data_IF_176353321331
#
_entry.id   IF_176353321331
#
_cell.length_a   1.000
_cell.length_b   1.000
_cell.length_c   1.000
_cell.angle_alpha   90.00
_cell.angle_beta   90.00
_cell.angle_gamma   90.00
#
_symmetry.space_group_name_H-M   'P 1'
#
loop_
_entity.id
_entity.type
_entity.pdbx_description
1 polymer ?
#
# COMPACT_ATOMS: atom_id res chain seq x y z
N UNK A 1 -9.47 -9.87 -26.63
CA UNK A 1 -10.46 -8.19 -27.49
C UNK A 1 -11.99 -7.85 -26.66
N UNK A 2 -12.65 -8.83 -25.98
CA UNK A 2 -14.08 -7.97 -25.73
C UNK A 2 -13.71 -7.28 -24.42
N UNK A 3 -12.90 -7.06 -23.64
CA UNK A 3 -12.88 -6.42 -22.64
C UNK A 3 -12.25 -5.07 -22.74
N UNK A 4 -11.70 -4.42 -24.24
CA UNK A 4 -10.96 -3.39 -23.92
C UNK A 4 -12.28 -2.20 -25.09
N UNK A 5 -13.41 -3.05 -25.67
CA UNK A 5 -14.51 -2.69 -25.79
C UNK A 5 -15.32 -2.19 -25.22
N UNK A 6 -15.51 -3.04 -24.00
CA UNK A 6 -16.21 -2.75 -23.38
C UNK A 6 -16.02 -1.77 -22.31
N UNK A 7 -14.36 -1.24 -22.13
CA UNK A 7 -13.79 0.05 -21.54
C UNK A 7 -13.83 1.28 -21.98
N UNK A 8 -13.55 1.09 -23.60
CA UNK A 8 -13.64 1.96 -24.72
C UNK A 8 -15.17 2.84 -24.55
N UNK A 9 -16.05 1.62 -24.42
CA UNK A 9 -17.45 2.37 -24.15
C UNK A 9 -17.76 2.83 -22.46
N UNK A 10 -17.18 2.56 -21.88
CA UNK A 10 -17.50 3.22 -20.69
C UNK A 10 -17.02 4.42 -20.59
N UNK A 11 -15.19 4.64 -21.59
CA UNK A 11 -15.06 6.01 -21.53
C UNK A 11 -15.70 7.32 -22.37
N UNK A 12 -16.18 6.42 -23.35
CA UNK A 12 -17.18 7.28 -24.31
C UNK A 12 -18.79 7.50 -23.80
N UNK A 13 -18.88 6.74 -22.82
CA UNK A 13 -20.48 7.09 -22.06
C UNK A 13 -19.74 8.07 -21.13
N UNK A 14 -18.54 7.65 -20.15
CA UNK A 14 -18.46 8.85 -18.94
C UNK A 14 -18.12 10.38 -19.46
N UNK A 15 -17.69 10.67 -20.86
CA UNK A 15 -17.90 12.05 -21.70
C UNK A 15 -19.34 12.27 -21.99
N UNK A 16 -20.32 11.39 -21.85
CA UNK A 16 -21.96 11.70 -22.51
C UNK A 16 -22.90 12.03 -21.00
N UNK A 17 -22.47 11.07 -19.92
CA UNK A 17 -23.09 11.19 -18.61
C UNK A 17 -22.67 12.40 -17.71
N UNK A 18 -21.97 13.03 -17.73
CA UNK A 18 -21.04 14.41 -16.77
C UNK A 18 -22.44 15.12 -16.81
N UNK A 19 -22.95 15.46 -15.17
CA UNK A 19 -23.47 16.41 -14.52
C UNK A 19 -22.78 16.43 -13.35
N UNK A 20 -21.60 17.47 -12.77
CA UNK A 20 -20.64 17.68 -11.84
C UNK A 20 -22.01 17.81 -10.42
N UNK A 21 -21.31 16.75 -9.84
CA UNK A 21 -22.75 16.81 -8.59
C UNK A 21 -21.58 17.55 -7.34
N UNK A 22 -20.24 18.35 -8.02
CA UNK A 22 -20.15 19.52 -6.95
C UNK A 22 -19.75 21.06 -7.87
N UNK A 23 -20.96 21.70 -7.55
CA UNK A 23 -20.40 23.03 -8.22
C UNK A 23 -19.66 24.16 -7.20
N UNK A 24 -18.92 24.51 -7.45
CA UNK A 24 -18.23 25.60 -6.70
C UNK A 24 -17.58 25.50 -5.36
N UNK A 25 -16.11 24.93 -5.37
CA UNK A 25 -15.31 25.60 -4.74
C UNK A 25 -14.85 26.87 -5.32
N UNK A 26 -14.81 27.92 -4.88
CA UNK A 26 -14.24 28.86 -5.77
C UNK A 26 -12.33 28.53 -5.91
N UNK A 27 -12.30 28.41 -6.98
CA UNK A 27 -10.74 28.55 -7.79
C UNK A 27 -9.96 30.07 -6.98
N UNK A 28 -9.68 30.29 -6.00
CA UNK A 28 -8.87 31.26 -6.09
C UNK A 28 -8.06 31.06 -6.87
N UNK A 29 -8.04 31.77 -8.49
CA UNK A 29 -7.49 32.37 -9.24
C UNK A 29 -5.68 33.22 -8.72
N UNK A 30 -4.86 32.02 -8.54
CA UNK A 30 -3.15 32.20 -8.55
C UNK A 30 -3.21 33.05 -9.58
N UNK A 31 -2.88 34.38 -9.63
CA UNK A 31 -2.44 34.95 -10.57
C UNK A 31 -1.05 34.92 -11.38
N UNK A 32 -0.81 34.15 -12.56
CA UNK A 32 0.95 33.79 -12.66
C UNK A 32 1.69 35.11 -12.44
N UNK A 33 2.52 34.83 -11.60
CA UNK A 33 3.66 35.83 -11.35
C UNK A 33 5.01 35.28 -12.54
N UNK A 34 4.54 37.00 -13.40
CA UNK A 34 6.00 36.61 -14.51
C UNK A 34 7.38 36.78 -13.69
N UNK A 35 7.91 35.63 -14.23
CA UNK A 35 9.34 35.65 -13.63
C UNK A 35 10.06 37.48 -14.48
N UNK A 36 10.68 37.68 -14.12
CA UNK A 36 11.52 38.82 -13.92
C UNK A 36 12.71 38.66 -12.86
N UNK A 37 13.85 38.60 -13.35
CA UNK A 37 15.25 38.60 -13.02
C UNK A 37 15.49 39.26 -11.93
N UNK A 38 15.73 38.82 -10.57
CA UNK A 38 15.99 39.51 -9.66
C UNK A 38 17.46 39.15 -9.18
N UNK A 39 18.13 39.27 -9.59
CA UNK A 39 19.35 39.75 -9.06
C UNK A 39 19.58 40.72 -8.00
N UNK A 40 19.89 40.34 -6.78
CA UNK A 40 20.07 41.48 -5.59
C UNK A 40 18.61 41.54 -4.91
N UNK A 41 18.43 40.62 -3.95
CA UNK A 41 17.60 41.34 -2.41
C UNK A 41 18.41 40.53 -1.46
N UNK A 42 18.44 41.02 0.37
CA UNK A 42 19.24 40.07 1.21
C UNK A 42 18.39 39.57 1.81
N UNK A 43 18.93 38.35 2.56
CA UNK A 43 18.93 37.56 3.82
C UNK A 43 17.48 37.50 4.54
N UNK A 44 16.92 36.14 4.66
CA UNK A 44 15.51 36.15 4.99
C UNK A 44 15.83 36.22 6.72
N UNK A 45 14.20 36.72 7.17
CA UNK A 45 14.72 36.97 8.71
C UNK A 45 14.49 35.56 9.51
N UNK A 46 15.57 35.97 10.68
CA UNK A 46 15.49 34.94 11.53
C UNK A 46 13.99 34.26 12.25
N UNK A 47 13.64 33.15 12.44
CA UNK A 47 12.57 32.51 13.22
C UNK A 47 13.39 32.55 14.30
N UNK A 48 13.54 33.36 15.61
CA UNK A 48 13.77 32.65 16.47
C UNK A 48 12.84 31.71 17.64
N UNK A 49 12.26 30.89 17.50
CA UNK A 49 11.74 30.28 18.62
C UNK A 49 12.27 29.22 19.11
N UNK A 50 12.75 30.00 20.50
CA UNK A 50 13.35 28.91 21.78
C UNK A 50 12.25 27.85 22.03
N UNK A 51 12.26 26.65 21.51
CA UNK A 51 11.90 25.60 21.94
C UNK A 51 13.21 24.95 23.11
N UNK A 52 13.32 25.06 24.32
CA UNK A 52 14.16 24.50 25.00
C UNK A 52 13.41 23.09 25.19
N UNK A 53 13.91 21.86 24.93
CA UNK A 53 13.48 20.35 25.19
C UNK A 53 15.06 19.94 26.05
N UNK A 54 14.84 20.09 27.41
CA UNK A 54 15.96 19.57 28.12
C UNK A 54 15.52 18.37 28.13
N UNK A 55 15.95 17.38 27.70
CA UNK A 55 15.48 15.45 28.15
C UNK A 55 16.54 14.94 27.54
N UNK A 56 18.17 15.33 28.29
CA UNK A 56 19.31 14.65 28.44
C UNK A 56 18.68 13.17 29.01
N UNK A 57 17.95 12.31 28.90
CA UNK A 57 18.07 11.01 28.87
C UNK A 57 18.54 10.07 27.81
N UNK A 58 19.93 9.51 27.88
CA UNK A 58 21.00 8.80 27.34
C UNK A 58 19.86 7.37 28.69
N UNK A 59 19.14 6.52 27.72
CA UNK A 59 19.10 5.20 27.74
C UNK A 59 20.04 4.31 27.57
N UNK A 60 21.13 3.90 28.61
CA UNK A 60 21.56 2.89 28.87
C UNK A 60 21.22 1.71 28.98
N UNK A 61 21.67 0.73 28.17
CA UNK A 61 21.31 -1.06 28.24
C UNK A 61 19.86 -1.58 28.63
N UNK A 62 19.51 -2.21 27.55
CA UNK A 62 18.98 -3.78 28.16
C UNK A 62 17.77 -4.47 26.65
N UNK A 63 18.97 -5.74 26.44
CA UNK A 63 17.90 -5.99 24.85
C UNK A 63 17.10 -6.34 24.87
N UNK A 64 16.08 -6.31 23.54
CA UNK A 64 15.88 -7.85 22.83
C UNK A 64 16.93 -8.36 21.42
N UNK A 65 17.12 -9.40 21.14
CA UNK A 65 18.47 -9.66 20.26
C UNK A 65 18.11 -10.52 18.75
N UNK A 66 17.62 -9.20 18.48
CA UNK A 66 17.02 -9.61 16.95
C UNK A 66 16.44 -8.29 16.02
N UNK A 67 17.51 -6.91 16.21
CA UNK A 67 17.00 -5.92 15.26
C UNK A 67 17.95 -6.44 13.57
N UNK A 68 17.27 -6.24 12.58
CA UNK A 68 18.05 -6.89 11.46
C UNK A 68 19.50 -6.52 11.35
N UNK A 69 20.47 -5.40 11.50
CA UNK A 69 21.74 -5.39 12.00
C UNK A 69 22.46 -5.87 12.61
N UNK A 70 21.57 -6.29 14.06
CA UNK A 70 22.02 -7.80 14.89
C UNK A 70 22.32 -8.70 14.43
N UNK A 71 21.77 -9.68 13.48
CA UNK A 71 21.49 -10.22 12.92
C UNK A 71 23.02 -10.52 11.86
N UNK A 72 22.94 -9.40 10.98
CA UNK A 72 24.39 -9.30 10.00
C UNK A 72 25.93 -9.81 10.77
N UNK A 73 25.73 -8.93 11.90
CA UNK A 73 27.01 -9.32 12.96
C UNK A 73 26.80 -10.14 13.61
N UNK A 74 26.36 -11.43 13.47
CA UNK A 74 26.23 -12.48 14.64
C UNK A 74 26.71 -13.76 14.07
N UNK A 75 26.99 -13.72 13.16
CA UNK A 75 27.94 -14.66 12.19
C UNK A 75 27.25 -16.25 11.97
N UNK A 76 25.49 -15.96 12.53
CA UNK A 76 24.71 -17.03 12.60
C UNK A 76 24.38 -18.07 10.64
N UNK A 77 24.40 -18.84 10.54
CA UNK A 77 24.20 -19.48 9.18
C UNK A 77 23.30 -18.56 8.42
N UNK A 78 22.17 -18.35 8.72
CA UNK A 78 21.51 -17.12 8.35
C UNK A 78 21.45 -16.16 7.61
N UNK A 79 22.41 -15.51 8.89
CA UNK A 79 23.01 -13.79 8.35
C UNK A 79 23.91 -14.06 7.35
N UNK A 80 24.45 -15.20 7.20
CA UNK A 80 25.54 -15.39 6.19
C UNK A 80 24.88 -15.65 4.73
N UNK A 81 23.46 -16.80 4.78
CA UNK A 81 22.67 -16.52 4.05
C UNK A 81 22.15 -15.12 2.92
N UNK A 82 21.84 -14.65 4.33
CA UNK A 82 21.34 -13.15 3.82
C UNK A 82 22.49 -12.18 2.72
N UNK A 83 23.08 -11.70 3.58
CA UNK A 83 24.20 -11.29 2.95
C UNK A 83 24.46 -11.68 1.94
N UNK A 84 24.61 -13.06 1.00
CA UNK A 84 25.02 -13.76 0.13
C UNK A 84 24.28 -13.30 -0.94
N UNK A 85 23.04 -13.63 -0.48
CA UNK A 85 21.47 -13.16 -1.49
C UNK A 85 21.63 -11.45 -1.51
N UNK A 86 21.77 -10.59 -1.05
CA UNK A 86 21.96 -9.10 -1.05
C UNK A 86 23.11 -9.08 -1.95
N UNK A 87 24.25 -9.74 -1.75
CA UNK A 87 25.47 -9.66 -2.59
C UNK A 87 25.19 -9.57 -4.32
N UNK A 88 24.23 -10.90 -4.14
CA UNK A 88 24.61 -10.99 -5.77
C UNK A 88 23.07 -10.45 -6.35
N UNK A 89 22.06 -9.49 -5.31
CA UNK A 89 21.23 -8.47 -6.06
C UNK A 89 22.12 -7.66 -6.45
N UNK A 90 23.25 -6.98 -5.34
CA UNK A 90 24.27 -5.96 -5.96
C UNK A 90 24.85 -5.92 -6.90
N UNK A 91 25.11 -7.29 -7.26
CA UNK A 91 26.08 -7.94 -9.07
C UNK A 91 25.33 -7.70 -9.86
N UNK A 92 23.45 -7.58 -9.52
CA UNK A 92 22.67 -7.51 -10.49
C UNK A 92 22.19 -9.14 -11.20
N UNK A 93 22.54 -9.75 -10.37
CA UNK A 93 22.09 -11.25 -10.46
C UNK A 93 20.41 -11.43 -10.16
N UNK A 94 20.04 -12.37 -10.84
CA UNK A 94 18.32 -12.63 -10.73
C UNK A 94 18.36 -14.19 -10.02
N UNK A 95 17.88 -13.39 -8.64
CA UNK A 95 17.14 -14.43 -8.46
C UNK A 95 15.85 -15.15 -8.70
N UNK A 96 16.08 -16.52 -8.70
CA UNK A 96 14.86 -17.59 -9.13
C UNK A 96 14.25 -18.02 -7.50
N UNK A 97 13.06 -17.94 -7.72
CA UNK A 97 11.80 -18.62 -6.71
C UNK A 97 12.43 -19.65 -5.92
N UNK A 98 12.80 -20.71 -7.16
CA UNK A 98 13.18 -22.12 -6.48
C UNK A 98 14.21 -21.75 -5.02
N UNK A 99 15.27 -20.95 -5.82
CA UNK A 99 16.54 -20.65 -4.96
C UNK A 99 16.57 -19.58 -3.84
N UNK A 100 15.48 -18.89 -3.75
CA UNK A 100 14.96 -18.32 -2.45
C UNK A 100 14.10 -18.72 -1.77
N UNK A 101 13.78 -20.04 -1.86
CA UNK A 101 12.78 -20.74 -1.24
C UNK A 101 13.77 -21.65 -0.38
N UNK A 102 15.21 -22.59 -1.05
CA UNK A 102 16.16 -23.16 -0.57
C UNK A 102 16.69 -22.67 0.35
N UNK A 103 16.87 -21.14 0.30
CA UNK A 103 17.84 -20.55 1.00
C UNK A 103 18.09 -20.65 2.65
N UNK A 104 18.99 -20.76 3.51
CA UNK A 104 18.38 -20.70 4.95
C UNK A 104 18.78 -19.85 5.62
N UNK A 105 18.28 -18.52 4.63
CA UNK A 105 18.14 -17.13 5.64
C UNK A 105 16.77 -16.27 6.28
N UNK A 106 16.07 -17.63 5.81
CA UNK A 106 14.70 -17.55 7.17
C UNK A 106 14.46 -17.39 8.49
N UNK A 107 14.28 -16.36 9.21
CA UNK A 107 14.19 -16.20 10.32
C UNK A 107 12.79 -16.28 10.89
N UNK A 108 12.08 -16.92 11.15
CA UNK A 108 10.31 -16.61 11.09
C UNK A 108 10.10 -16.50 12.59
N UNK A 109 9.44 -16.10 13.54
CA UNK A 109 9.02 -16.10 14.70
C UNK A 109 9.18 -17.59 15.39
N UNK A 110 9.61 -17.32 16.44
CA UNK A 110 9.07 -18.57 17.25
C UNK A 110 7.80 -19.37 17.18
N UNK A 111 7.65 -20.84 16.89
CA UNK A 111 6.51 -21.55 16.85
C UNK A 111 5.80 -21.59 15.19
N UNK A 112 6.05 -19.99 14.82
CA UNK A 112 5.20 -19.90 13.86
C UNK A 112 5.82 -20.66 12.14
N UNK A 113 6.99 -20.87 12.19
CA UNK A 113 8.21 -21.17 11.28
C UNK A 113 7.01 -21.88 10.02
N UNK A 114 6.93 -22.75 10.11
CA UNK A 114 6.04 -23.74 9.13
C UNK A 114 5.04 -23.11 8.49
N UNK A 115 3.92 -22.55 9.29
CA UNK A 115 2.19 -21.97 8.71
C UNK A 115 3.40 -21.01 7.98
N UNK A 116 4.15 -19.76 8.88
CA UNK A 116 4.80 -18.48 7.89
C UNK A 116 5.41 -19.22 6.21
N UNK A 117 6.28 -20.44 6.38
CA UNK A 117 6.85 -20.62 5.55
C UNK A 117 5.40 -20.87 3.91
N UNK A 118 4.89 -21.95 4.63
CA UNK A 118 3.52 -22.61 3.77
C UNK A 118 2.58 -21.42 3.39
N UNK A 119 2.59 -20.64 4.04
CA UNK A 119 1.54 -19.20 3.56
C UNK A 119 2.48 -18.32 2.49
N UNK A 120 3.97 -18.43 2.80
CA UNK A 120 4.50 -17.70 1.74
C UNK A 120 4.86 -17.96 1.00
N UNK A 121 4.97 -19.47 0.63
CA UNK A 121 4.72 -20.82 -0.52
C UNK A 121 3.75 -20.48 -1.32
N UNK A 122 2.45 -20.35 -0.77
CA UNK A 122 1.23 -20.19 -1.60
C UNK A 122 1.01 -18.88 -1.89
N UNK A 123 1.12 -17.53 -1.18
CA UNK A 123 1.24 -16.34 -2.23
C UNK A 123 2.36 -16.14 -3.08
N UNK A 124 3.53 -16.69 -2.88
CA UNK A 124 4.63 -16.20 -4.11
C UNK A 124 4.13 -17.42 -5.37
N UNK A 125 3.65 -18.33 -5.57
CA UNK A 125 3.16 -19.38 -6.08
C UNK A 125 1.60 -18.67 -6.80
N UNK A 126 1.23 -18.13 -6.39
CA UNK A 126 0.17 -17.09 -6.83
C UNK A 126 0.41 -16.19 -7.87
N UNK A 127 1.28 -15.22 -7.18
CA UNK A 127 1.60 -13.88 -7.80
C UNK A 127 2.72 -13.68 -8.43
N UNK A 128 3.76 -14.57 -8.65
CA UNK A 128 4.75 -14.60 -9.35
C UNK A 128 4.54 -15.79 -10.62
N UNK A 129 3.42 -16.55 -10.67
CA UNK A 129 3.03 -17.26 -11.55
C UNK A 129 2.18 -16.38 -12.70
N UNK A 130 2.33 -15.01 -12.50
CA UNK A 130 1.31 -13.95 -13.31
C UNK A 130 0.44 -14.04 -14.52
N UNK A 131 -0.49 -15.30 -14.26
CA UNK A 131 -1.16 -16.12 -15.01
C UNK A 131 -2.75 -15.71 -14.35
N UNK A 132 -2.67 -14.85 -13.72
CA UNK A 132 -4.12 -14.33 -12.93
C UNK A 132 -4.49 -13.19 -12.55
N UNK A 133 -5.47 -12.26 -12.95
CA UNK A 133 -5.68 -11.09 -12.61
C UNK A 133 -6.11 -11.07 -10.77
N UNK A 134 -5.62 -9.64 -10.31
CA UNK A 134 -5.45 -9.23 -9.00
C UNK A 134 -6.65 -8.24 -8.66
N UNK A 135 -7.27 -8.27 -7.78
CA UNK A 135 -8.20 -7.39 -7.46
C UNK A 135 -8.33 -7.26 -5.94
N UNK A 136 -7.76 -6.11 -5.64
CA UNK A 136 -7.81 -5.50 -4.34
C UNK A 136 -9.27 -4.29 -3.86
N UNK A 137 -10.39 -4.90 -2.91
CA UNK A 137 -11.04 -3.96 -2.16
C UNK A 137 -10.65 -3.48 -1.23
N UNK A 138 -11.15 -2.33 -0.91
CA UNK A 138 -12.07 -1.19 -0.05
C UNK A 138 -12.61 -0.53 0.62
N UNK A 139 -13.54 -0.90 1.85
CA UNK A 139 -14.61 0.24 1.95
C UNK A 139 -14.71 0.71 2.85
N UNK A 140 -14.96 1.94 3.02
CA UNK A 140 -15.41 2.89 4.27
C UNK A 140 -16.83 3.08 4.46
N UNK A 141 -16.95 3.46 6.08
CA UNK A 141 -18.35 3.37 6.41
C UNK A 141 -18.67 4.46 7.28
N UNK A 142 -19.15 5.34 7.41
CA UNK A 142 -19.71 5.73 8.57
C UNK A 142 -18.97 5.20 10.03
N UNK A 143 -18.42 6.62 10.40
CA UNK A 143 -17.45 6.32 11.46
C UNK A 143 -19.00 6.25 13.01
N UNK A 144 -19.87 7.17 12.81
CA UNK A 144 -21.25 6.49 13.91
C UNK A 144 -21.95 5.48 13.47
N UNK A 145 -22.60 4.88 12.51
CA UNK A 145 -23.11 3.98 12.17
C UNK A 145 -22.53 3.45 10.36
N UNK A 146 -21.76 2.29 11.08
CA UNK A 146 -21.28 1.13 10.37
C UNK A 146 -21.92 0.63 9.19
N UNK A 147 -23.07 0.90 9.30
CA UNK A 147 -24.01 0.30 8.07
C UNK A 147 -24.35 0.61 6.86
N UNK A 148 -23.74 2.34 6.87
CA UNK A 148 -23.90 3.22 5.99
C UNK A 148 -22.31 3.14 5.05
N UNK A 149 -22.37 2.73 4.39
CA UNK A 149 -20.86 2.73 3.37
C UNK A 149 -21.00 3.86 2.68
N UNK A 150 -19.81 4.61 2.54
CA UNK A 150 -19.54 5.98 2.36
C UNK A 150 -18.62 5.75 1.39
N UNK A 151 -17.48 5.09 0.34
CA UNK A 151 -16.70 4.29 -0.31
C UNK A 151 -16.60 3.45 -0.30
N UNK A 152 -16.07 2.90 -2.16
CA UNK A 152 -15.71 1.90 -2.33
C UNK A 152 -14.56 1.55 -3.00
N UNK A 153 -13.00 1.63 -2.85
CA UNK A 153 -12.50 1.10 -3.52
C UNK A 153 -12.06 0.26 -4.04
N UNK A 154 -11.92 -0.02 -5.44
CA UNK A 154 -11.43 -1.15 -6.35
C UNK A 154 -9.76 -0.80 -6.85
N UNK A 155 -8.91 -1.98 -6.82
CA UNK A 155 -8.24 -2.01 -7.45
C UNK A 155 -7.69 -3.32 -8.38
N UNK A 156 -7.66 -3.40 -9.84
CA UNK A 156 -7.31 -4.21 -10.65
C UNK A 156 -6.15 -4.00 -11.32
N UNK A 157 -5.14 -5.38 -11.10
CA UNK A 157 -3.83 -5.58 -11.60
C UNK A 157 -4.39 -7.09 -12.59
N UNK A 158 -3.70 -6.59 -13.76
CA UNK A 158 -3.68 -8.02 -14.86
C UNK A 158 -2.54 -8.36 -15.54
N UNK A 159 -2.06 -9.43 -14.47
CA UNK A 159 0.12 -9.63 -15.44
C UNK A 159 -0.42 -9.92 -16.65
N UNK A 160 -1.04 -10.52 -17.68
CA UNK A 160 -1.45 -10.72 -18.97
C UNK A 160 -0.98 -9.44 -19.20
N UNK A 161 -2.27 -8.67 -19.40
CA UNK A 161 -1.67 -7.16 -19.86
C UNK A 161 -0.91 -5.84 -19.92
N UNK A 162 -0.32 -6.69 -18.72
CA UNK A 162 1.07 -5.58 -18.54
C UNK A 162 2.54 -6.19 -18.78
N UNK A 163 2.48 -7.12 -19.64
CA UNK A 163 3.89 -8.11 -20.32
C UNK A 163 4.88 -6.94 -20.91
N UNK A 164 4.15 -6.37 -21.49
CA UNK A 164 4.82 -5.22 -22.08
C UNK A 164 5.39 -4.22 -22.19
N UNK A 165 4.75 -3.32 -21.09
CA UNK A 165 5.03 -2.18 -20.60
C UNK A 165 6.11 -2.25 -19.35
N UNK A 166 6.60 -1.07 -19.22
CA UNK A 166 7.58 -1.29 -17.36
C UNK A 166 6.95 -0.10 -16.53
N UNK A 167 5.83 -0.09 -16.91
CA UNK A 167 4.70 0.96 -15.45
C UNK A 167 3.65 -0.60 -15.86
N UNK A 168 3.17 -1.02 -14.82
CA UNK A 168 1.86 -2.20 -14.48
C UNK A 168 0.98 -1.32 -15.01
N UNK A 169 0.25 -2.18 -15.29
CA UNK A 169 -1.44 -1.46 -16.12
C UNK A 169 -2.04 -1.79 -14.97
N UNK A 170 -2.01 -0.76 -13.77
CA UNK A 170 -3.18 -0.95 -12.57
C UNK A 170 -4.30 -0.22 -12.65
N UNK A 171 -5.44 -0.51 -12.05
CA UNK A 171 -6.51 0.44 -12.57
C UNK A 171 -7.12 0.34 -11.46
N UNK A 172 -7.56 1.84 -10.81
CA UNK A 172 -7.80 1.85 -9.58
C UNK A 172 -8.94 2.43 -9.89
N UNK A 173 -9.66 2.10 -9.15
CA UNK A 173 -11.33 2.87 -9.28
C UNK A 173 -11.98 3.29 -7.73
N UNK A 174 -12.24 4.77 -7.56
CA UNK A 174 -13.11 4.99 -6.58
C UNK A 174 -14.23 5.08 -6.34
N UNK A 175 -15.34 4.87 -6.23
CA UNK A 175 -16.81 5.27 -5.80
C UNK A 175 -17.20 5.53 -4.70
N UNK A 176 -17.90 6.67 -4.33
CA UNK A 176 -18.95 7.58 -3.87
C UNK A 176 -19.79 7.23 -3.57
N UNK A 177 -20.72 6.64 -2.28
CA UNK A 177 -22.25 6.23 -2.59
C UNK A 177 -23.04 7.67 -2.21
N UNK A 178 -23.91 7.86 -3.35
CA UNK A 178 -24.78 9.17 -3.53
C UNK A 178 -25.30 9.40 -2.35
N UNK A 179 -25.99 8.35 -1.76
CA UNK A 179 -26.93 8.49 -0.81
C UNK A 179 -26.11 8.89 0.60
N UNK A 180 -24.86 8.06 0.73
CA UNK A 180 -24.03 8.99 1.62
C UNK A 180 -23.03 9.60 1.44
N UNK A 181 -23.27 10.41 0.55
CA UNK A 181 -22.07 11.30 -0.38
C UNK A 181 -21.95 12.67 1.07
N UNK A 182 -23.02 12.77 1.51
CA UNK A 182 -22.88 13.94 2.86
C UNK A 182 -22.20 13.27 4.13
N UNK A 183 -22.03 12.17 4.55
CA UNK A 183 -21.73 11.51 5.80
C UNK A 183 -19.99 11.55 5.53
N UNK A 184 -19.17 12.30 6.99
CA UNK A 184 -18.18 12.50 6.55
C UNK A 184 -17.41 11.88 8.16
N UNK A 185 -16.58 11.29 7.64
CA UNK A 185 -15.70 10.88 9.10
C UNK A 185 -14.78 11.81 9.17
N UNK A 186 -13.87 11.97 10.58
CA UNK A 186 -12.83 12.90 11.21
C UNK A 186 -12.84 12.62 12.61
N UNK A 187 -13.49 12.16 13.33
CA UNK A 187 -13.36 12.06 14.89
C UNK A 187 -12.23 10.74 14.94
N UNK A 188 -12.11 9.68 14.63
CA UNK A 188 -11.40 8.66 14.33
C UNK A 188 -10.62 8.14 13.99
N UNK A 189 -10.92 8.57 12.59
CA UNK A 189 -10.09 8.27 11.47
C UNK A 189 -10.21 9.55 10.48
N UNK A 190 -8.76 10.17 9.82
CA UNK A 190 -8.90 10.81 8.44
C UNK A 190 -10.01 11.25 7.71
N UNK A 191 -10.25 11.95 7.42
CA UNK A 191 -11.31 12.37 6.11
C UNK A 191 -10.31 12.26 4.81
N UNK A 192 -10.13 11.33 4.11
CA UNK A 192 -9.65 11.64 2.66
C UNK A 192 -10.61 11.18 1.73
N UNK A 193 -11.48 11.04 1.89
CA UNK A 193 -13.12 11.01 0.85
C UNK A 193 -13.04 11.78 -0.19
N UNK A 194 -12.41 12.69 -0.22
CA UNK A 194 -12.41 13.60 -1.87
C UNK A 194 -10.62 13.76 -1.87
N UNK A 195 -9.50 13.06 -1.68
CA UNK A 195 -8.15 12.71 -2.22
C UNK A 195 -8.15 11.54 -2.77
N UNK A 196 -8.65 11.25 -3.63
CA UNK A 196 -8.10 10.19 -4.60
C UNK A 196 -7.08 10.84 -5.66
N UNK A 197 -6.09 9.61 -5.34
CA UNK A 197 -4.63 9.79 -5.82
C UNK A 197 -4.39 9.60 -7.28
N UNK A 198 -5.51 8.38 -7.64
CA UNK A 198 -5.24 7.70 -8.95
C UNK A 198 -6.29 8.32 -10.20
N UNK A 199 -6.76 9.79 -9.72
CA UNK A 199 -8.03 10.21 -11.05
C UNK A 199 -9.29 10.74 -10.20
N UNK A 200 -10.22 10.59 -11.03
CA UNK A 200 -11.56 10.79 -10.68
C UNK A 200 -12.31 9.79 -9.49
N UNK A 201 -12.87 10.41 -8.28
CA UNK A 201 -14.29 9.88 -7.56
C UNK A 201 -14.96 9.47 -8.71
N UNK A 202 -15.97 8.54 -8.75
CA UNK A 202 -17.36 8.68 -8.88
C UNK A 202 -17.94 8.20 -8.31
N UNK A 203 -19.03 9.26 -8.44
CA UNK A 203 -20.43 9.24 -7.42
C UNK A 203 -21.19 8.36 -8.29
N UNK A 204 -21.84 7.28 -7.07
CA UNK A 204 -23.04 6.42 -8.10
C UNK A 204 -23.78 5.77 -6.77
N UNK A 205 -24.88 5.16 -7.36
CA UNK A 205 -25.83 4.55 -6.44
C UNK A 205 -25.13 3.54 -5.77
N UNK A 206 -25.80 3.09 -4.11
CA UNK A 206 -25.30 2.21 -3.39
C UNK A 206 -25.63 1.20 -3.74
N UNK A 207 -26.91 1.03 -4.76
CA UNK A 207 -27.42 -0.21 -5.71
C UNK A 207 -26.36 -0.23 -6.54
N UNK A 208 -26.09 0.60 -7.66
CA UNK A 208 -24.83 0.25 -8.95
C UNK A 208 -23.90 0.09 -8.27
N UNK A 209 -23.10 0.62 -7.17
CA UNK A 209 -21.73 0.14 -6.63
C UNK A 209 -21.71 -1.25 -6.17
N UNK A 210 -22.69 -2.12 -5.40
CA UNK A 210 -23.35 -3.24 -4.66
C UNK A 210 -23.09 -4.09 -6.57
N UNK A 211 -24.21 -3.67 -7.67
CA UNK A 211 -23.66 -4.58 -8.77
C UNK A 211 -22.29 -4.24 -9.54
N UNK A 212 -21.49 -3.46 -9.18
CA UNK A 212 -20.22 -3.14 -9.89
C UNK A 212 -19.33 -3.74 -9.24
N UNK A 213 -19.66 -4.37 -7.80
CA UNK A 213 -18.67 -5.27 -7.09
C UNK A 213 -18.88 -7.03 -7.51
N UNK A 214 -19.97 -7.23 -7.60
CA UNK A 214 -21.13 -8.77 -8.22
C UNK A 214 -20.31 -8.75 -9.18
N UNK A 215 -20.59 -8.07 -10.37
CA UNK A 215 -20.16 -8.16 -11.58
C UNK A 215 -18.42 -8.35 -11.38
N UNK A 216 -17.86 -7.37 -11.28
CA UNK A 216 -15.95 -7.97 -10.78
C UNK A 216 -15.62 -8.55 -10.43
N UNK A 217 -16.39 -9.57 -8.80
CA UNK A 217 -15.69 -10.56 -8.49
C UNK A 217 -16.05 -11.87 -9.03
N UNK A 218 -17.48 -11.88 -9.82
CA UNK A 218 -17.78 -12.82 -10.28
C UNK A 218 -16.76 -13.15 -11.56
N UNK A 219 -16.49 -12.01 -12.01
CA UNK A 219 -15.83 -12.06 -13.55
C UNK A 219 -14.34 -12.55 -13.04
N UNK A 220 -13.63 -11.61 -12.29
CA UNK A 220 -12.04 -11.66 -11.86
C UNK A 220 -12.32 -12.98 -11.17
N UNK A 221 -12.26 -13.29 -9.78
CA UNK A 221 -12.32 -14.94 -9.20
C UNK A 221 -12.88 -15.58 -9.01
N UNK A 222 -14.08 -15.93 -10.12
CA UNK A 222 -14.85 -16.89 -10.08
C UNK A 222 -14.36 -17.26 -11.95
N UNK A 223 -14.89 -17.09 -12.82
CA UNK A 223 -14.68 -16.82 -13.96
C UNK A 223 -13.14 -17.10 -14.14
N UNK A 224 -12.46 -16.42 -14.14
CA UNK A 224 -10.73 -15.71 -14.17
C UNK A 224 -10.10 -16.61 -13.19
N UNK A 225 -10.34 -17.34 -12.26
CA UNK A 225 -9.70 -17.73 -10.81
C UNK A 225 -8.66 -17.07 -10.50
N UNK A 226 -8.93 -15.41 -10.21
CA UNK A 226 -8.35 -14.21 -10.00
C UNK A 226 -7.50 -14.53 -8.43
N UNK A 227 -6.88 -13.73 -7.80
CA UNK A 227 -6.56 -13.77 -6.78
C UNK A 227 -7.23 -12.18 -5.50
N UNK A 228 -7.85 -12.70 -5.01
CA UNK A 228 -8.25 -11.36 -3.79
C UNK A 228 -6.98 -11.63 -3.11
N UNK A 229 -6.92 -9.72 -3.10
CA UNK A 229 -5.47 -9.37 -2.12
C UNK A 229 -6.18 -8.28 -0.87
N UNK A 230 -6.06 -8.48 0.14
CA UNK A 230 -6.72 -7.44 1.22
C UNK A 230 -6.08 -7.26 1.88
N UNK A 231 -6.38 -6.52 3.23
CA UNK A 231 -5.12 -6.10 4.08
C UNK A 231 -6.18 -6.07 5.64
N UNK A 232 -6.36 -7.77 6.14
CA UNK A 232 -7.13 -8.41 7.06
C UNK A 232 -8.80 -8.69 6.21
N UNK A 233 -8.88 -9.20 4.70
CA UNK A 233 -9.41 -9.82 4.38
C UNK A 233 -10.97 -10.49 4.70
N UNK A 234 -10.62 -10.72 6.13
CA UNK A 234 -11.55 -11.56 6.53
C UNK A 234 -12.82 -9.89 6.61
N UNK A 235 -12.13 -9.10 6.92
CA UNK A 235 -13.42 -7.96 7.24
C UNK A 235 -14.10 -8.09 5.59
N UNK A 236 -13.23 -7.59 5.19
CA UNK A 236 -13.87 -7.44 3.34
C UNK A 236 -14.94 -8.68 3.06
N UNK A 237 -14.19 -9.50 3.47
CA UNK A 237 -15.82 -10.35 3.02
C UNK A 237 -17.12 -10.35 3.84
N UNK A 238 -16.92 -10.06 5.41
CA UNK A 238 -17.76 -10.12 6.45
C UNK A 238 -18.74 -8.81 5.71
N UNK A 239 -18.03 -7.80 5.10
CA UNK A 239 -18.47 -6.33 4.73
C UNK A 239 -19.26 -6.74 3.41
N UNK A 240 -19.06 -7.93 2.50
CA UNK A 240 -19.71 -8.35 1.06
C UNK A 240 -20.85 -9.46 1.63
N UNK A 241 -20.36 -9.99 2.88
CA UNK A 241 -22.29 -10.39 2.97
C UNK A 241 -22.93 -9.76 3.40
N UNK A 242 -22.97 -8.54 4.43
CA UNK A 242 -23.67 -7.23 4.40
C UNK A 242 -24.62 -6.72 3.52
N UNK A 243 -23.63 -6.85 2.19
CA UNK A 243 -24.44 -6.35 0.57
C UNK A 243 -25.15 -7.47 -0.15
N UNK A 244 -24.73 -8.74 0.60
CA UNK A 244 -25.46 -9.84 0.10
C UNK A 244 -25.22 -10.27 -1.31
N UNK A 245 -23.27 -10.13 -1.28
CA UNK A 245 -22.39 -10.84 -1.97
C UNK A 245 -21.74 -11.77 -1.37
N UNK A 246 -21.73 -13.56 -2.12
CA UNK A 246 -21.19 -14.63 -1.30
C UNK A 246 -20.09 -14.69 -2.03
N UNK A 247 -18.79 -14.92 -1.90
CA UNK A 247 -17.81 -15.58 -2.40
C UNK A 247 -17.92 -17.13 -2.00
N UNK A 248 -16.95 -17.74 -3.34
CA UNK A 248 -17.11 -19.11 -2.95
C UNK A 248 -15.36 -19.59 -1.92
N UNK A 249 -15.54 -20.21 -1.25
CA UNK A 249 -15.06 -20.77 -0.08
C UNK A 249 -13.15 -20.96 -1.19
N UNK A 250 -13.31 -21.50 -2.13
CA UNK A 250 -12.48 -21.72 -3.30
C UNK A 250 -11.51 -20.74 -3.75
N UNK A 251 -11.97 -19.34 -3.71
CA UNK A 251 -11.53 -18.40 -4.37
C UNK A 251 -9.56 -18.07 -3.77
N UNK A 252 -9.03 -17.54 -4.28
CA UNK A 252 -7.50 -17.79 -4.13
C UNK A 252 -7.39 -16.15 -3.37
N UNK A 253 -6.91 -15.87 -2.45
CA UNK A 253 -6.93 -15.40 -1.05
C UNK A 253 -5.69 -15.22 -0.39
N UNK A 254 -5.12 -13.51 -0.73
CA UNK A 254 -4.03 -12.89 0.36
C UNK A 254 -4.14 -12.20 1.01
N UNK A 255 -3.82 -12.40 1.82
CA UNK A 255 -3.99 -11.08 3.03
C UNK A 255 -2.39 -10.86 3.61
N UNK A 256 -2.51 -9.37 3.08
CA UNK A 256 -1.00 -8.64 2.86
C UNK A 256 -1.02 -8.23 4.52
N UNK A 257 -1.66 -8.54 5.59
CA UNK A 257 -1.71 -8.39 6.84
C UNK A 257 -1.02 -9.56 7.17
N UNK A 258 -1.02 -10.73 6.95
CA UNK A 258 -0.61 -12.00 7.33
C UNK A 258 0.74 -12.14 6.65
N UNK A 259 0.78 -11.32 5.24
CA UNK A 259 2.47 -11.70 5.33
C UNK A 259 3.20 -10.77 5.83
N UNK A 260 2.73 -9.72 6.27
CA UNK A 260 3.52 -8.76 6.75
C UNK A 260 3.80 -9.17 8.27
N UNK A 261 2.85 -9.75 8.57
CA UNK A 261 2.72 -11.01 9.97
C UNK A 261 4.32 -11.71 10.02
N UNK A 262 4.53 -12.28 9.23
CA UNK A 262 5.37 -13.01 9.17
C UNK A 262 7.06 -12.56 9.46
N UNK A 263 6.94 -10.95 9.78
CA UNK A 263 8.75 -10.57 9.83
C UNK A 263 8.01 -9.42 10.64
N UNK A 264 7.38 -8.84 10.83
CA UNK A 264 6.58 -7.50 11.91
C UNK A 264 5.65 -8.04 12.85
N UNK A 265 5.48 -7.61 13.91
CA UNK A 265 4.14 -7.17 15.08
C UNK A 265 3.51 -6.21 14.68
N UNK A 266 3.57 -5.39 13.30
CA UNK A 266 2.51 -4.20 12.42
C UNK A 266 1.13 -5.35 12.18
N UNK A 267 0.58 -3.72 12.19
CA UNK A 267 -0.43 -4.37 11.60
C UNK A 267 -1.97 -3.18 10.88
N UNK A 268 -1.38 -2.39 10.41
CA UNK A 268 -2.05 -1.33 9.71
C UNK A 268 -1.06 -0.84 8.10
N UNK A 269 -2.10 -0.34 7.51
CA UNK A 269 -1.56 -0.51 5.84
C UNK A 269 -0.90 0.66 5.57
N UNK A 270 -0.68 1.81 6.46
CA UNK A 270 0.65 2.34 6.83
C UNK A 270 2.09 1.92 7.51
N UNK A 271 1.79 0.81 8.22
CA UNK A 271 3.27 0.31 8.94
C UNK A 271 3.51 -0.31 8.01
N UNK A 272 3.04 -1.08 6.44
CA UNK A 272 3.29 -2.32 5.93
C UNK A 272 3.83 -1.38 4.80
N UNK A 273 3.50 0.11 4.30
CA UNK A 273 3.81 0.48 3.27
C UNK A 273 5.40 1.10 3.75
N UNK A 274 4.93 2.13 4.84
CA UNK A 274 6.46 2.18 5.32
C UNK A 274 7.41 1.16 5.95
N UNK A 275 7.11 -0.22 5.93
CA UNK A 275 8.42 -1.20 5.65
C UNK A 275 8.66 -1.67 4.53
N UNK A 276 7.85 -1.27 3.38
CA UNK A 276 8.68 -1.50 2.56
C UNK A 276 8.84 -0.28 1.78
N UNK A 277 9.33 0.60 2.38
CA UNK A 277 9.13 1.92 1.54
C UNK A 277 8.46 2.47 0.51
N UNK A 278 7.09 2.37 0.48
CA UNK A 278 6.42 2.59 -0.07
C UNK A 278 5.53 3.74 -0.45
N UNK A 279 5.67 4.91 -0.98
CA UNK A 279 5.68 6.40 -0.86
C UNK A 279 3.94 6.28 -0.90
N UNK A 280 3.14 6.75 0.49
CA UNK A 280 1.61 7.00 0.52
C UNK A 280 1.05 8.34 1.16
N UNK A 281 0.24 8.63 0.71
CA UNK A 281 -0.54 9.74 1.52
C UNK A 281 -1.99 8.93 1.19
N UNK A 282 -2.77 10.19 2.06
CA UNK A 282 -4.45 10.19 1.50
C UNK A 282 -5.20 8.56 2.33
N UNK A 283 -4.46 7.76 3.14
CA UNK A 283 -5.13 7.00 3.39
C UNK A 283 -6.59 6.94 4.35
N UNK A 284 -7.37 6.02 4.29
CA UNK A 284 -8.91 6.20 4.74
C UNK A 284 -9.61 7.39 2.98
N UNK A 285 -8.92 6.88 2.32
CA UNK A 285 -9.87 7.29 1.08
C UNK A 285 -9.67 5.69 0.54
N UNK A 286 -10.85 4.83 0.17
CA UNK A 286 -11.01 3.71 -0.26
C UNK A 286 -10.32 3.28 -1.37
N UNK A 287 -10.82 4.12 -2.63
CA UNK A 287 -9.75 3.89 -3.52
C UNK A 287 -8.06 4.29 -3.38
N UNK A 288 -7.49 4.83 -2.71
CA UNK A 288 -6.33 4.69 -2.52
C UNK A 288 -5.77 3.44 -1.32
N UNK A 289 -6.74 3.07 -0.30
CA UNK A 289 -6.20 2.27 0.23
C UNK A 289 -6.45 0.95 -0.38
N UNK A 290 -7.49 0.63 -1.39
CA UNK A 290 -6.96 -0.81 -2.80
C UNK A 290 -6.01 -0.63 -3.18
N UNK A 291 -5.62 0.70 -3.85
CA UNK A 291 -4.57 0.36 -4.39
C UNK A 291 -3.12 0.65 -3.80
N UNK A 292 -2.69 1.08 -2.73
CA UNK A 292 -1.61 0.79 -1.75
C UNK A 292 -1.72 -0.74 -1.50
N UNK A 293 -2.86 -1.91 -1.07
CA UNK A 293 -2.55 -2.60 -0.74
C UNK A 293 -2.78 -3.62 -1.95
N UNK A 294 -3.11 -3.21 -3.25
CA UNK A 294 -2.36 -3.99 -4.18
C UNK A 294 -0.49 -3.99 -3.84
N UNK A 295 -0.39 -2.84 -4.14
CA UNK A 295 0.99 -2.45 -4.26
C UNK A 295 2.04 -3.10 -2.75
N UNK A 296 1.35 -3.17 -1.65
CA UNK A 296 1.75 -3.92 -0.91
C UNK A 296 2.34 -5.30 -0.64
N UNK A 297 0.66 -6.07 -1.79
CA UNK A 297 0.74 -7.11 -1.50
C UNK A 297 2.15 -7.94 -2.73
N UNK A 298 2.49 -6.93 -4.11
CA UNK A 298 3.40 -6.98 -4.79
C UNK A 298 4.61 -7.09 -4.01
N UNK A 299 4.85 -6.11 -3.77
CA UNK A 299 6.12 -5.99 -2.59
C UNK A 299 6.50 -6.80 -1.74
N UNK A 300 5.14 -7.52 -1.11
CA UNK A 300 5.58 -8.73 0.08
C UNK A 300 5.36 -9.90 -1.00
N UNK A 301 5.25 -10.30 -1.78
CA UNK A 301 5.58 -11.47 -2.63
C UNK A 301 6.78 -11.46 -3.95
N UNK A 302 7.95 -10.25 -4.04
CA UNK A 302 8.34 -9.91 -4.56
C UNK A 302 10.02 -10.71 -3.63
N UNK A 303 10.76 -11.47 -3.81
CA UNK A 303 11.66 -12.21 -3.70
C UNK A 303 12.27 -10.96 -2.70
N UNK A 304 13.21 -10.45 -4.30
CA UNK A 304 13.79 -9.10 -4.55
C UNK A 304 13.87 -8.19 -3.06
N UNK A 305 12.55 -7.49 -2.90
CA UNK A 305 12.06 -6.63 -2.06
C UNK A 305 11.75 -7.21 -0.57
N UNK A 306 11.44 -8.54 -0.74
CA UNK A 306 11.85 -9.13 0.73
C UNK A 306 12.87 -9.18 1.30
N UNK A 307 14.27 -9.50 0.34
CA UNK A 307 15.19 -9.81 1.03
C UNK A 307 16.07 -8.59 1.41
N UNK A 308 15.86 -7.07 0.60
CA UNK A 308 16.50 -6.10 1.05
C UNK A 308 16.24 -5.40 2.06
N UNK A 309 14.42 -5.63 2.21
CA UNK A 309 13.29 -5.04 3.24
C UNK A 309 13.87 -5.93 4.72
N UNK A 310 14.35 -7.16 4.69
CA UNK A 310 14.48 -7.90 5.81
C UNK A 310 12.81 -8.33 6.03
N UNK A 311 12.21 -8.34 5.10
CA UNK A 311 10.80 -9.38 5.33
C UNK A 311 10.81 -10.63 5.62
N UNK A 312 11.64 -11.46 5.77
CA UNK A 312 12.61 -12.75 5.54
C UNK A 312 12.67 -13.12 7.38
N UNK A 313 13.01 -11.89 8.00
CA UNK A 313 13.55 -12.10 9.32
C UNK A 313 12.52 -11.49 10.52
N UNK A 314 12.06 -12.19 11.16
CA UNK A 314 10.81 -11.87 11.93
C UNK A 314 12.12 -10.63 13.23
N UNK A 315 11.58 -9.53 13.19
CA UNK A 315 11.84 -8.26 14.14
C UNK A 315 10.16 -8.20 15.05
N UNK A 316 10.72 -7.64 15.71
CA UNK A 316 9.59 -6.91 17.02
C UNK A 316 10.12 -5.27 17.13
N UNK A 317 9.68 -4.60 16.63
CA UNK A 317 10.17 -3.36 16.88
C UNK A 317 9.42 -2.61 17.92
N UNK A 318 9.77 -1.95 18.40
CA UNK A 318 8.74 -1.05 19.70
C UNK A 318 7.87 0.21 18.94
N UNK A 319 6.83 -0.36 19.81
CA UNK A 319 5.52 0.36 19.37
C UNK A 319 5.61 1.74 19.48
N UNK A 320 6.22 3.08 18.08
CA UNK A 320 6.33 4.35 18.02
C UNK A 320 4.97 4.52 18.20
N UNK A 321 4.72 5.85 18.97
CA UNK A 321 3.89 6.55 19.62
C UNK A 321 3.05 6.99 18.26
N UNK A 322 1.92 7.19 17.98
CA UNK A 322 1.13 7.69 16.87
C UNK A 322 1.29 9.01 16.55
N UNK A 323 2.29 9.42 15.89
CA UNK A 323 2.16 10.70 15.49
C UNK A 323 1.96 11.22 13.65
N UNK A 324 0.43 10.96 13.70
CA UNK A 324 -0.20 11.10 12.35
C UNK A 324 0.12 12.59 11.66
N UNK A 325 0.70 12.34 11.20
CA UNK A 325 1.16 13.64 10.01
C UNK A 325 1.40 13.15 8.28
N UNK A 326 1.11 13.72 7.20
CA UNK A 326 1.39 13.45 5.90
C UNK A 326 1.95 14.79 5.49
N UNK A 327 2.61 15.09 6.50
CA UNK A 327 4.10 15.97 6.30
C UNK A 327 5.15 15.58 6.21
N UNK A 328 6.25 16.49 4.96
CA UNK A 328 7.21 16.14 4.64
C UNK A 328 8.45 16.46 6.19
N UNK A 329 9.74 15.25 6.07
CA UNK A 329 10.42 15.34 7.50
C UNK A 329 11.46 16.37 6.81
N UNK A 330 11.80 17.58 7.90
CA UNK A 330 12.63 18.53 7.72
C UNK A 330 13.82 18.13 7.86
N UNK A 331 15.10 17.33 7.38
CA UNK A 331 16.63 17.13 8.21
C UNK A 331 17.32 18.11 7.69
N UNK A 332 18.42 18.89 8.21
CA UNK A 332 19.76 19.49 8.22
C UNK A 332 20.49 18.66 7.36
N UNK A 333 21.04 19.14 6.49
CA UNK A 333 22.53 18.17 5.56
C UNK A 333 23.38 19.42 6.00
N UNK A 334 24.35 18.49 7.20
CA UNK A 334 25.44 19.42 7.71
C UNK A 334 26.70 18.90 6.96
N UNK A 335 27.01 17.98 6.22
CA UNK A 335 27.73 17.18 5.24
C UNK A 335 27.18 17.19 3.91
N UNK A 336 27.34 17.83 2.55
CA UNK A 336 26.87 17.68 1.48
C UNK A 336 27.89 16.32 0.88
N UNK A 337 28.55 15.92 1.07
CA UNK A 337 29.54 15.00 -0.02
C UNK A 337 29.18 13.52 0.90
N UNK A 338 28.69 13.92 2.18
CA UNK A 338 28.19 12.59 2.59
C UNK A 338 26.98 12.15 1.69
N UNK A 339 25.98 12.94 1.37
CA UNK A 339 24.75 12.87 0.76
C UNK A 339 25.09 11.99 -0.49
N UNK A 340 25.76 13.00 -1.11
CA UNK A 340 26.48 12.69 -2.59
C UNK A 340 26.44 11.27 -2.89
N UNK A 341 27.64 11.06 -2.04
CA UNK A 341 27.93 9.32 -1.68
C UNK A 341 26.93 9.17 -1.75
N UNK A 342 26.17 9.10 -1.21
CA UNK A 342 24.63 7.91 -0.88
C UNK A 342 23.92 7.47 -1.79
N UNK A 343 24.20 8.66 -3.02
CA UNK A 343 22.74 9.06 -3.76
C UNK A 343 24.05 8.56 -5.26
N UNK A 344 25.05 8.25 -5.03
CA UNK A 344 25.94 7.97 -6.03
C UNK A 344 26.42 6.08 -5.93
#
# INVERSE_FOLDING_TARGET
>A
MQFSAVMKQVKSHVSRVQKPVYKNLAQKKVSAVTYQSLSNRPLLPKYEKNISITDTSIATDASPSNSPELLESSGLPAAKALAQLRSRIAKGDKIHLEEYLRSKHFVFKEGREERSMAYLKHALGLVLSKTRPIISIDCESYERQHSKVTEVGITVFDPSTSSSSMIPHIKPIHLIVEEHIHLRNGRYVPDNKDYFSNGTSLVVKEVDAIKILKVLLQKLLVEQDGIFMGHAVSAEVKFFRLLGILLPETINKIDTLDLVRISRNQGSLRSCLRSLDIPHGYLHNAGNDAYYTLLAGLGLTDPVTRIMKNMDVYYEGEKAKKVHHDRSTFLRVDDVDVLISDLL
#
